data_IF_342989853763
#
_entry.id   IF_342989853763
#
_cell.length_a   1.000
_cell.length_b   1.000
_cell.length_c   1.000
_cell.angle_alpha   90.00
_cell.angle_beta   90.00
_cell.angle_gamma   90.00
#
_symmetry.space_group_name_H-M   'P 1'
#
loop_
_entity.id
_entity.type
_entity.pdbx_description
1 polymer ?
#
# COMPACT_ATOMS: atom_id res chain seq x y z
N UNK A 1 -49.62 -3.22 7.74
CA UNK A 1 -50.86 -2.94 7.23
C UNK A 1 -50.89 -1.63 6.46
N UNK A 2 -51.34 -0.88 7.82
CA UNK A 2 -51.95 0.86 7.07
C UNK A 2 -50.61 1.80 6.81
N UNK A 3 -49.72 1.43 7.39
CA UNK A 3 -48.35 2.61 7.26
C UNK A 3 -47.83 2.05 5.90
N UNK A 4 -48.24 1.13 5.38
CA UNK A 4 -47.30 0.13 3.88
C UNK A 4 -48.30 0.87 2.76
N UNK A 5 -49.97 0.64 2.83
CA UNK A 5 -50.29 0.44 2.48
C UNK A 5 -51.59 1.91 1.96
N UNK A 6 -51.22 3.02 2.87
CA UNK A 6 -51.71 4.23 2.89
C UNK A 6 -50.54 5.87 3.04
N UNK A 7 -49.84 5.39 4.46
CA UNK A 7 -48.60 6.45 4.86
C UNK A 7 -47.57 6.20 3.88
N UNK A 8 -46.66 5.07 3.16
CA UNK A 8 -45.64 4.89 2.19
C UNK A 8 -46.14 5.43 1.35
N UNK A 9 -47.17 5.31 0.59
CA UNK A 9 -47.38 5.99 -1.03
C UNK A 9 -47.63 7.95 -0.94
N UNK A 10 -48.05 7.86 0.09
CA UNK A 10 -48.11 9.55 0.43
C UNK A 10 -47.31 10.04 0.73
N UNK A 11 -46.35 9.86 1.46
CA UNK A 11 -44.92 10.16 1.94
C UNK A 11 -44.46 10.24 0.20
N UNK A 12 -44.55 9.21 -0.54
CA UNK A 12 -43.68 8.99 -1.76
C UNK A 12 -44.28 10.16 -2.71
N UNK A 13 -45.25 10.16 -2.82
CA UNK A 13 -46.00 11.51 -3.40
C UNK A 13 -45.33 12.98 -3.25
N UNK A 14 -45.08 13.16 -2.06
CA UNK A 14 -44.85 14.74 -1.54
C UNK A 14 -42.97 14.25 -1.86
N UNK A 15 -42.34 13.27 -2.22
CA UNK A 15 -41.43 12.79 -2.74
C UNK A 15 -40.65 13.78 -4.26
N UNK A 16 -42.19 13.29 -4.69
CA UNK A 16 -41.81 13.53 -6.35
C UNK A 16 -42.76 14.91 -6.39
N UNK A 17 -42.97 15.50 -5.80
CA UNK A 17 -44.13 16.90 -6.17
C UNK A 17 -43.15 18.10 -6.25
N UNK A 18 -42.75 18.58 -7.36
CA UNK A 18 -42.43 19.79 -7.70
C UNK A 18 -42.24 21.24 -6.37
N UNK A 19 -43.51 21.07 -6.10
CA UNK A 19 -43.53 22.17 -4.89
C UNK A 19 -43.49 21.62 -3.43
N UNK A 20 -42.62 20.51 -3.62
CA UNK A 20 -42.54 20.85 -2.12
C UNK A 20 -40.82 20.27 -1.77
N UNK A 21 -40.22 21.16 -2.59
CA UNK A 21 -38.38 21.10 -2.86
C UNK A 21 -37.49 21.04 -1.39
N UNK A 22 -38.59 22.13 -0.77
CA UNK A 22 -38.20 22.12 0.93
C UNK A 22 -37.95 21.23 1.51
N UNK A 23 -39.26 20.17 1.60
CA UNK A 23 -39.45 19.34 2.86
C UNK A 23 -38.85 17.93 2.08
N UNK A 24 -38.53 17.81 0.97
CA UNK A 24 -37.86 16.85 0.43
C UNK A 24 -37.11 15.72 1.50
N UNK A 25 -36.01 16.62 1.79
CA UNK A 25 -34.66 15.92 2.46
C UNK A 25 -35.58 15.65 4.22
N UNK A 26 -36.28 16.70 5.00
CA UNK A 26 -37.06 15.92 6.31
C UNK A 26 -38.37 14.58 6.01
N UNK A 27 -38.53 14.89 4.76
CA UNK A 27 -39.80 13.58 4.21
C UNK A 27 -38.86 12.38 3.78
N UNK A 28 -37.67 12.32 3.25
CA UNK A 28 -37.16 11.50 2.14
C UNK A 28 -37.00 10.23 4.11
N UNK A 29 -35.70 11.14 5.07
CA UNK A 29 -35.10 10.59 6.48
C UNK A 29 -36.61 9.99 7.50
N UNK A 30 -38.01 11.02 7.34
CA UNK A 30 -39.03 10.97 7.99
C UNK A 30 -39.36 9.25 7.18
N UNK A 31 -39.65 9.02 5.71
CA UNK A 31 -39.81 7.37 5.68
C UNK A 31 -38.40 6.40 5.49
N UNK A 32 -36.83 7.11 5.88
CA UNK A 32 -36.56 5.58 5.82
C UNK A 32 -36.44 5.47 7.30
N UNK A 33 -36.63 6.39 8.34
CA UNK A 33 -37.04 6.01 9.50
C UNK A 33 -37.75 4.90 9.84
N UNK A 34 -39.16 5.28 9.25
CA UNK A 34 -40.24 4.40 8.93
C UNK A 34 -39.95 2.76 8.56
N UNK A 35 -38.69 3.29 7.50
CA UNK A 35 -38.81 1.28 6.66
C UNK A 35 -37.25 0.68 8.02
N UNK A 36 -36.75 1.43 8.55
CA UNK A 36 -35.97 1.01 9.56
C UNK A 36 -36.52 0.49 10.70
N UNK A 37 -38.34 1.10 11.28
CA UNK A 37 -38.84 0.08 12.50
C UNK A 37 -39.94 -1.45 11.58
N UNK A 38 -39.41 -1.56 10.35
CA UNK A 38 -40.50 -2.47 9.62
C UNK A 38 -39.71 -3.44 9.82
N UNK A 39 -39.88 -5.10 9.73
CA UNK A 39 -39.38 -6.32 9.47
C UNK A 39 -38.37 -6.67 8.28
N UNK A 40 -37.29 -7.29 8.34
CA UNK A 40 -36.18 -6.63 7.34
C UNK A 40 -36.88 -7.39 5.88
N UNK A 41 -37.25 -8.06 5.92
CA UNK A 41 -38.35 -8.82 4.63
C UNK A 41 -38.78 -7.38 3.68
N UNK A 42 -39.34 -6.52 4.48
CA UNK A 42 -40.42 -5.70 4.02
C UNK A 42 -39.22 -4.59 3.92
N UNK A 43 -38.28 -4.04 4.82
CA UNK A 43 -37.16 -3.03 4.58
C UNK A 43 -36.54 -3.47 3.13
N UNK A 44 -36.02 -4.68 3.01
CA UNK A 44 -35.28 -4.73 1.46
C UNK A 44 -35.91 -4.67 0.44
N UNK A 45 -37.59 -5.06 0.32
CA UNK A 45 -38.43 -4.90 -0.76
C UNK A 45 -38.75 -3.35 -0.82
N UNK A 46 -39.05 -2.74 0.10
CA UNK A 46 -39.37 -1.21 0.09
C UNK A 46 -38.13 -0.41 -0.10
N UNK A 47 -37.15 -0.53 0.19
CA UNK A 47 -35.30 0.27 0.56
C UNK A 47 -35.11 0.24 -0.78
N UNK A 48 -35.12 -0.73 -2.22
CA UNK A 48 -34.78 -0.36 -3.40
C UNK A 48 -35.84 0.98 -4.05
N UNK A 49 -36.87 0.48 -4.49
CA UNK A 49 -37.67 1.62 -4.64
C UNK A 49 -38.01 2.89 -3.44
N UNK A 50 -37.29 3.09 -2.61
CA UNK A 50 -37.12 4.14 -1.90
C UNK A 50 -36.11 4.74 -2.44
N UNK A 51 -34.39 3.78 -2.41
CA UNK A 51 -33.36 4.30 -2.96
C UNK A 51 -33.67 4.69 -4.64
N UNK A 52 -34.12 4.09 -5.60
CA UNK A 52 -34.18 4.54 -6.78
C UNK A 52 -35.18 6.03 -6.24
N UNK A 53 -36.02 6.67 -6.04
CA UNK A 53 -36.59 7.85 -6.04
C UNK A 53 -35.53 8.67 -5.30
N UNK A 54 -34.42 8.83 -4.27
CA UNK A 54 -33.81 9.58 -3.99
C UNK A 54 -32.26 10.18 -4.81
N UNK A 55 -32.16 8.75 -5.23
CA UNK A 55 -31.10 8.75 -6.70
C UNK A 55 -31.70 9.74 -7.93
N UNK A 56 -33.06 9.16 -8.04
CA UNK A 56 -33.45 10.38 -9.24
C UNK A 56 -33.19 11.92 -8.98
N UNK A 57 -33.29 12.47 -8.03
CA UNK A 57 -32.70 13.58 -7.85
C UNK A 57 -31.48 14.04 -8.33
N UNK A 58 -30.77 13.83 -8.11
CA UNK A 58 -29.33 13.33 -8.64
C UNK A 58 -29.06 13.53 -9.92
N UNK A 59 -30.18 12.68 -11.00
CA UNK A 59 -29.99 12.71 -12.05
C UNK A 59 -30.38 14.33 -12.60
N UNK A 60 -30.97 15.16 -12.06
CA UNK A 60 -31.35 16.92 -12.66
C UNK A 60 -30.44 17.30 -12.76
N UNK A 61 -30.64 17.82 -14.23
CA UNK A 61 -29.94 19.10 -14.68
C UNK A 61 -29.58 20.14 -13.24
N UNK A 62 -30.47 20.42 -12.85
CA UNK A 62 -30.40 21.65 -11.67
C UNK A 62 -29.21 21.37 -10.69
N UNK A 63 -28.31 21.85 -10.47
CA UNK A 63 -27.11 22.22 -10.01
C UNK A 63 -27.65 21.71 -8.39
N UNK A 64 -28.16 22.37 -7.64
CA UNK A 64 -29.28 23.01 -6.31
C UNK A 64 -29.54 21.49 -6.05
N UNK A 65 -30.82 21.46 -6.87
CA UNK A 65 -31.73 19.69 -6.57
C UNK A 65 -30.75 18.66 -6.42
N UNK A 66 -29.17 18.52 -7.34
CA UNK A 66 -28.17 17.34 -7.55
C UNK A 66 -27.77 17.67 -5.80
N UNK A 67 -27.34 19.19 -5.52
CA UNK A 67 -26.78 19.16 -4.43
C UNK A 67 -27.57 18.70 -3.02
N UNK A 68 -28.56 19.13 -3.26
CA UNK A 68 -29.86 18.76 -1.84
C UNK A 68 -30.01 17.31 -2.06
N UNK A 69 -30.07 16.50 -3.52
CA UNK A 69 -29.66 15.39 -3.27
C UNK A 69 -28.81 14.25 -2.52
N UNK A 70 -27.60 14.78 -3.11
CA UNK A 70 -26.34 14.48 -2.31
C UNK A 70 -26.46 14.40 -0.84
N UNK A 71 -26.72 15.59 -0.21
CA UNK A 71 -26.77 15.85 1.42
C UNK A 71 -27.54 15.06 1.94
N UNK A 72 -29.24 14.77 0.83
CA UNK A 72 -29.97 14.06 1.81
C UNK A 72 -29.85 12.68 1.78
N UNK A 73 -29.04 11.96 0.60
CA UNK A 73 -28.63 10.61 0.44
C UNK A 73 -27.73 10.64 1.15
N UNK A 74 -26.49 11.35 1.47
CA UNK A 74 -25.29 10.79 2.50
C UNK A 74 -26.11 11.07 4.25
N UNK A 75 -27.07 11.84 4.55
CA UNK A 75 -27.93 11.04 5.63
C UNK A 75 -28.47 10.13 5.82
N UNK A 76 -29.17 9.42 4.68
CA UNK A 76 -29.75 8.29 4.43
C UNK A 76 -28.30 6.72 4.34
N UNK A 77 -27.55 6.99 4.17
CA UNK A 77 -26.29 6.42 4.11
C UNK A 77 -25.68 6.39 5.42
N UNK A 78 -25.72 7.86 6.14
CA UNK A 78 -25.37 7.35 7.54
C UNK A 78 -26.31 7.17 8.68
N UNK A 79 -27.81 6.76 8.62
CA UNK A 79 -28.62 5.99 9.28
C UNK A 79 -28.73 5.12 8.38
N UNK A 80 -28.32 4.49 7.33
CA UNK A 80 -28.62 3.22 6.84
C UNK A 80 -27.64 1.68 7.55
N UNK A 81 -26.23 2.71 7.86
CA UNK A 81 -25.16 2.27 8.19
C UNK A 81 -24.04 1.54 6.81
N UNK A 82 -23.00 0.73 7.20
CA UNK A 82 -22.19 0.39 5.70
C UNK A 82 -22.69 -1.00 5.03
N UNK A 83 -23.63 -1.58 5.90
CA UNK A 83 -24.70 -3.22 5.39
C UNK A 83 -25.09 -2.64 3.84
N UNK A 84 -25.95 -1.70 4.42
CA UNK A 84 -26.73 -1.10 3.05
C UNK A 84 -26.17 -0.17 1.97
N UNK A 85 -24.72 -0.11 2.36
CA UNK A 85 -23.71 0.67 1.08
C UNK A 85 -23.71 0.50 -0.19
N UNK A 86 -23.46 -1.04 -0.62
CA UNK A 86 -23.61 -1.82 -1.88
C UNK A 86 -24.81 -1.34 -2.50
N UNK A 87 -25.57 -1.45 -2.03
CA UNK A 87 -27.43 -1.15 -2.52
C UNK A 87 -27.26 -0.04 -2.88
N UNK A 88 -27.05 1.12 -2.58
CA UNK A 88 -27.16 2.52 -2.69
C UNK A 88 -25.95 2.45 -3.73
N UNK A 89 -25.40 2.07 -4.01
CA UNK A 89 -24.17 2.36 -4.78
C UNK A 89 -24.60 1.55 -6.61
N UNK A 90 -25.48 0.16 -6.21
CA UNK A 90 -25.40 -0.25 -7.43
C UNK A 90 -26.86 0.31 -7.86
N UNK A 91 -27.48 1.36 -6.94
CA UNK A 91 -28.45 2.30 -7.31
C UNK A 91 -27.98 3.30 -8.29
N UNK A 92 -27.26 3.72 -7.75
CA UNK A 92 -26.65 4.75 -8.49
C UNK A 92 -26.31 4.67 -9.74
N UNK A 93 -25.26 3.34 -9.72
CA UNK A 93 -25.15 3.01 -10.95
C UNK A 93 -26.00 2.66 -12.11
N UNK A 94 -27.06 2.01 -11.72
CA UNK A 94 -28.11 1.64 -12.77
C UNK A 94 -28.83 3.26 -12.62
N UNK A 95 -28.98 4.45 -12.11
CA UNK A 95 -29.46 5.03 -12.78
C UNK A 95 -28.75 6.39 -13.47
N UNK A 96 -27.36 6.21 -12.74
CA UNK A 96 -26.77 7.47 -13.90
C UNK A 96 -25.68 7.05 -14.60
N UNK A 97 -26.12 6.57 -15.66
CA UNK A 97 -25.39 5.32 -16.89
C UNK A 97 -24.96 6.20 -17.77
N UNK A 98 -25.74 7.39 -18.10
CA UNK A 98 -25.09 8.17 -19.65
C UNK A 98 -24.83 9.62 -19.63
N UNK A 99 -23.86 10.14 -20.42
CA UNK A 99 -23.64 11.71 -20.61
C UNK A 99 -22.91 11.73 -19.36
N UNK A 100 -23.58 13.40 -18.66
CA UNK A 100 -23.10 13.65 -17.48
C UNK A 100 -22.82 13.82 -16.84
N UNK A 101 -24.43 12.67 -16.67
CA UNK A 101 -24.67 11.60 -14.98
C UNK A 101 -23.66 10.53 -14.71
N UNK A 102 -22.66 10.14 -15.77
CA UNK A 102 -21.36 9.58 -15.28
C UNK A 102 -20.27 10.48 -14.35
N UNK A 103 -20.15 11.26 -14.68
CA UNK A 103 -19.55 12.55 -13.49
C UNK A 103 -20.33 12.97 -12.16
N UNK A 104 -21.34 12.66 -12.37
CA UNK A 104 -22.34 12.90 -11.54
C UNK A 104 -22.27 11.82 -10.47
N UNK A 105 -22.21 10.51 -10.94
CA UNK A 105 -22.17 9.31 -10.16
C UNK A 105 -20.77 8.99 -9.40
N UNK A 106 -19.51 9.82 -10.21
CA UNK A 106 -17.72 9.40 -9.37
C UNK A 106 -17.72 10.76 -8.14
N UNK A 107 -18.11 11.97 -8.91
CA UNK A 107 -18.72 13.29 -7.69
C UNK A 107 -19.86 12.53 -6.75
N UNK A 108 -20.90 12.49 -6.51
CA UNK A 108 -21.74 11.53 -5.12
C UNK A 108 -20.65 10.11 -4.61
N UNK A 109 -20.92 9.69 -6.03
CA UNK A 109 -20.01 8.36 -4.71
C UNK A 109 -18.79 8.93 -3.61
N UNK A 110 -17.70 9.61 -4.28
CA UNK A 110 -16.98 10.22 -3.41
C UNK A 110 -17.64 11.11 -2.37
N UNK A 111 -18.69 11.78 -2.33
CA UNK A 111 -19.64 12.90 -1.47
C UNK A 111 -20.12 11.46 -0.08
N UNK A 112 -20.40 10.67 -0.67
CA UNK A 112 -20.80 9.65 0.54
C UNK A 112 -19.77 9.01 1.12
N UNK A 113 -18.90 8.51 0.24
CA UNK A 113 -17.64 7.55 0.56
C UNK A 113 -17.15 8.45 2.15
N UNK A 114 -16.71 9.97 1.70
CA UNK A 114 -16.23 11.05 2.45
C UNK A 114 -16.97 11.08 3.85
N UNK A 115 -17.66 11.25 3.60
CA UNK A 115 -19.15 11.24 4.81
C UNK A 115 -19.48 9.77 5.35
N UNK A 116 -19.29 8.70 5.13
CA UNK A 116 -19.17 7.49 5.87
C UNK A 116 -18.29 6.80 6.34
N UNK A 117 -16.84 7.02 5.38
CA UNK A 117 -15.54 6.59 5.87
C UNK A 117 -15.41 6.94 7.43
N UNK A 118 -15.10 7.99 8.23
CA UNK A 118 -14.76 8.25 9.17
C UNK A 118 -15.88 7.70 10.68
N UNK A 119 -16.97 6.88 10.64
CA UNK A 119 -18.39 5.98 10.74
C UNK A 119 -17.95 4.30 10.72
N UNK A 120 -16.79 4.53 9.82
CA UNK A 120 -16.61 2.98 9.16
C UNK A 120 -15.62 2.27 10.51
N UNK A 121 -15.16 0.81 10.60
CA UNK A 121 -14.55 0.04 11.48
C UNK A 121 -13.93 -0.69 10.16
N UNK A 122 -12.58 -0.90 9.53
CA UNK A 122 -11.54 -2.02 9.06
C UNK A 122 -12.88 -3.00 8.41
N UNK A 123 -12.70 -3.21 7.31
CA UNK A 123 -13.21 -4.36 6.30
C UNK A 123 -15.32 -4.29 6.47
N UNK A 124 -15.37 -3.33 6.61
CA UNK A 124 -16.90 -2.62 7.16
C UNK A 124 -17.52 -2.57 5.23
N UNK A 125 -16.67 -2.13 4.15
CA UNK A 125 -16.92 -2.49 3.24
C UNK A 125 -16.42 -3.42 2.13
N UNK A 126 -15.69 -4.63 3.11
CA UNK A 126 -15.25 -5.35 2.03
C UNK A 126 -15.76 -6.41 0.81
N UNK A 127 -17.27 -6.31 1.57
CA UNK A 127 -18.26 -7.34 0.72
C UNK A 127 -19.13 -6.38 -0.61
N UNK A 128 -18.34 -5.40 -0.74
CA UNK A 128 -19.15 -4.60 -1.83
C UNK A 128 -17.59 -3.50 -2.39
N UNK A 129 -16.26 -3.74 -2.05
CA UNK A 129 -14.77 -3.34 -2.64
C UNK A 129 -14.97 -3.54 -4.03
N UNK A 130 -14.85 -4.84 -4.92
CA UNK A 130 -14.81 -5.17 -5.99
C UNK A 130 -15.98 -4.40 -7.16
N UNK A 131 -17.40 -4.34 -6.64
CA UNK A 131 -17.75 -3.45 -7.76
C UNK A 131 -17.45 -2.00 -7.19
N UNK A 132 -16.90 -1.36 -6.30
CA UNK A 132 -16.94 0.10 -5.87
C UNK A 132 -15.23 0.42 -6.65
N UNK A 133 -14.17 -0.96 -6.65
CA UNK A 133 -13.03 -0.25 -7.37
C UNK A 133 -13.64 -0.47 -8.73
N UNK A 134 -14.13 -1.67 -9.54
CA UNK A 134 -14.85 -1.21 -10.76
C UNK A 134 -15.37 -0.05 -11.47
N UNK A 135 -15.99 0.48 -10.64
CA UNK A 135 -17.00 2.24 -11.16
C UNK A 135 -16.22 2.96 -11.06
N UNK A 136 -15.13 2.75 -9.70
CA UNK A 136 -13.85 4.12 -9.62
C UNK A 136 -13.05 3.74 -11.22
N UNK A 137 -12.59 2.62 -11.58
CA UNK A 137 -11.78 2.43 -12.76
C UNK A 137 -12.39 2.57 -14.02
N UNK A 138 -13.37 2.27 -14.47
CA UNK A 138 -14.20 2.93 -15.43
C UNK A 138 -14.47 4.87 -15.43
N UNK A 139 -14.69 5.12 -14.29
CA UNK A 139 -14.36 6.43 -14.53
C UNK A 139 -13.36 7.28 -14.70
N UNK A 140 -12.07 6.34 -14.10
CA UNK A 140 -10.58 6.62 -14.30
C UNK A 140 -9.97 6.56 -16.11
N UNK A 141 -10.31 5.82 -16.40
CA UNK A 141 -9.96 4.43 -17.83
C UNK A 141 -11.19 4.36 -18.35
N UNK A 142 -12.33 4.46 -18.60
CA UNK A 142 -13.82 4.76 -19.45
C UNK A 142 -14.12 5.55 -20.21
N UNK A 143 -15.17 5.49 -20.44
CA UNK A 143 -15.50 6.45 -21.61
C UNK A 143 -16.01 8.12 -20.85
N UNK A 144 -16.08 7.53 -19.52
CA UNK A 144 -16.17 9.02 -18.58
C UNK A 144 -14.46 10.15 -19.07
N UNK A 145 -13.36 9.21 -18.71
CA UNK A 145 -12.08 10.02 -18.67
C UNK A 145 -12.27 10.51 -20.26
N UNK A 146 -12.73 9.44 -21.36
CA UNK A 146 -12.10 10.35 -22.49
C UNK A 146 -12.99 11.45 -23.00
N UNK A 147 -14.27 11.23 -22.51
CA UNK A 147 -15.22 12.90 -22.40
C UNK A 147 -14.43 13.88 -21.89
N UNK A 148 -14.39 13.63 -20.89
CA UNK A 148 -13.47 14.65 -19.83
C UNK A 148 -12.20 15.54 -20.57
N UNK A 149 -11.79 14.82 -21.74
CA UNK A 149 -10.48 15.54 -22.51
C UNK A 149 -11.38 16.59 -23.27
N UNK A 150 -12.32 17.05 -23.55
CA UNK A 150 -13.62 17.79 -24.24
C UNK A 150 -13.58 18.63 -23.72
N UNK A 151 -12.70 19.55 -23.99
CA UNK A 151 -12.40 21.13 -22.86
C UNK A 151 -14.25 21.61 -22.45
N UNK A 152 -14.89 21.55 -23.23
CA UNK A 152 -16.33 22.07 -23.23
C UNK A 152 -17.39 21.11 -22.37
N UNK A 153 -16.82 20.06 -22.32
CA UNK A 153 -16.87 19.12 -21.03
C UNK A 153 -17.05 19.44 -19.93
N UNK A 154 -15.56 19.47 -19.80
CA UNK A 154 -14.76 19.74 -18.28
C UNK A 154 -14.99 20.93 -17.79
N UNK A 155 -15.28 21.88 -18.29
CA UNK A 155 -15.74 23.40 -17.75
C UNK A 155 -17.47 23.46 -17.39
N UNK A 156 -18.19 22.41 -18.57
CA UNK A 156 -19.32 22.62 -17.97
C UNK A 156 -20.09 22.43 -16.88
N UNK A 157 -19.54 21.67 -15.74
CA UNK A 157 -20.26 21.89 -14.60
C UNK A 157 -19.12 21.14 -13.44
N UNK A 158 -19.17 21.51 -12.21
CA UNK A 158 -17.84 21.36 -11.25
C UNK A 158 -17.73 19.93 -10.61
N UNK A 159 -19.31 18.72 -11.08
CA UNK A 159 -18.69 17.41 -11.06
C UNK A 159 -17.62 16.96 -12.24
N UNK A 160 -17.48 17.54 -13.49
CA UNK A 160 -16.75 16.61 -14.38
C UNK A 160 -15.46 17.45 -14.63
N UNK A 161 -15.29 18.65 -13.84
CA UNK A 161 -13.72 19.50 -13.53
C UNK A 161 -12.66 18.70 -13.01
N UNK A 162 -13.35 17.98 -11.83
CA UNK A 162 -12.88 17.42 -10.78
C UNK A 162 -13.07 15.74 -10.71
N UNK A 163 -12.07 15.51 -10.37
CA UNK A 163 -11.99 13.61 -10.96
C UNK A 163 -11.56 13.50 -9.39
N UNK A 164 -12.75 12.91 -8.44
CA UNK A 164 -12.71 12.59 -7.29
C UNK A 164 -12.49 11.10 -7.12
N UNK A 165 -12.36 10.24 -7.47
CA UNK A 165 -12.11 9.01 -7.69
C UNK A 165 -10.40 8.63 -7.11
N UNK A 166 -9.74 9.37 -7.51
CA UNK A 166 -8.41 8.88 -6.79
C UNK A 166 -8.58 9.01 -5.60
N UNK A 167 -9.31 10.40 -4.83
CA UNK A 167 -9.69 9.89 -3.17
C UNK A 167 -10.42 9.16 -3.02
N UNK A 168 -11.48 8.88 -3.82
CA UNK A 168 -12.38 8.11 -3.38
C UNK A 168 -11.75 6.23 -3.19
N UNK A 169 -10.77 6.13 -3.85
CA UNK A 169 -9.60 4.98 -3.83
C UNK A 169 -8.43 4.99 -2.92
N UNK A 170 -7.99 5.97 -2.34
CA UNK A 170 -7.68 6.74 -1.02
C UNK A 170 -8.27 6.25 0.14
N UNK A 171 -9.77 6.58 0.05
CA UNK A 171 -10.73 6.31 1.39
C UNK A 171 -11.09 4.71 1.30
N UNK A 172 -11.33 4.43 0.77
CA UNK A 172 -11.70 2.67 0.02
C UNK A 172 -10.33 2.49 1.43
N UNK A 173 -9.12 2.29 0.09
CA UNK A 173 -7.72 1.84 0.84
C UNK A 173 -7.82 2.24 2.44
N UNK A 174 -8.01 3.39 3.26
CA UNK A 174 -8.19 3.39 4.93
C UNK A 174 -9.39 2.47 5.14
N UNK A 175 -9.48 1.89 4.44
CA UNK A 175 -11.17 0.93 5.32
C UNK A 175 -11.53 -0.34 5.18
N UNK A 176 -10.73 -1.03 4.27
CA UNK A 176 -10.57 -2.12 3.55
C UNK A 176 -9.90 -3.10 4.80
N UNK A 177 -9.97 -4.58 5.06
CA UNK A 177 -9.34 -5.20 5.66
C UNK A 177 -8.31 -6.05 4.59
N UNK A 178 -7.14 -5.57 5.42
CA UNK A 178 -5.88 -5.67 4.59
C UNK A 178 -5.49 -6.92 4.09
N UNK A 179 -5.64 -8.18 5.02
CA UNK A 179 -6.23 -9.69 4.26
C UNK A 179 -7.15 -9.99 4.91
N UNK A 180 -7.89 -10.38 3.39
CA UNK A 180 -7.35 -11.08 1.95
C UNK A 180 -7.46 -9.94 0.43
N UNK A 181 -7.66 -8.79 1.02
CA UNK A 181 -8.41 -7.60 0.08
C UNK A 181 -7.43 -6.77 -0.23
N UNK A 182 -6.03 -6.51 -0.44
CA UNK A 182 -4.67 -6.20 -0.40
C UNK A 182 -4.69 -6.31 -2.17
N UNK A 183 -5.00 -7.88 -2.61
CA UNK A 183 -5.43 -7.96 -4.09
C UNK A 183 -6.66 -6.92 -4.75
N UNK A 184 -7.34 -6.38 -4.24
CA UNK A 184 -8.57 -5.92 -5.08
C UNK A 184 -7.92 -3.96 -5.31
N UNK A 185 -6.78 -3.87 -4.67
CA UNK A 185 -6.02 -2.54 -5.29
C UNK A 185 -5.22 -2.57 -6.41
N UNK A 186 -3.86 -3.34 -6.52
CA UNK A 186 -3.02 -3.21 -7.58
C UNK A 186 -3.48 -3.81 -8.82
N UNK A 187 -4.11 -5.21 -8.73
CA UNK A 187 -4.23 -5.97 -10.27
C UNK A 187 -5.37 -5.26 -11.27
N UNK A 188 -6.50 -4.85 -10.61
CA UNK A 188 -7.56 -3.37 -11.22
C UNK A 188 -6.53 -2.24 -11.81
N UNK A 189 -5.29 -1.89 -11.64
CA UNK A 189 -5.10 -0.45 -11.82
C UNK A 189 -4.17 -1.14 -12.87
N UNK A 190 -3.58 -2.83 -12.93
CA UNK A 190 -2.71 -3.22 -14.03
C UNK A 190 -3.63 -3.56 -15.51
N UNK A 191 -4.68 -4.04 -15.16
CA UNK A 191 -5.43 -5.06 -16.00
C UNK A 191 -6.53 -3.60 -16.88
N UNK A 192 -6.57 -2.17 -16.04
CA UNK A 192 -7.29 -1.02 -16.77
C UNK A 192 -5.85 -0.30 -17.76
N UNK A 193 -4.22 -0.35 -16.86
CA UNK A 193 -3.25 0.26 -17.98
C UNK A 193 -3.32 -0.46 -18.75
N UNK A 194 -3.26 -1.89 -19.08
CA UNK A 194 -3.48 -3.09 -20.32
C UNK A 194 -4.12 -2.57 -21.15
N UNK A 195 -5.76 -2.48 -20.76
CA UNK A 195 -6.58 -2.76 -21.45
C UNK A 195 -7.12 -1.25 -22.25
N UNK A 196 -6.29 -0.21 -21.67
CA UNK A 196 -6.42 1.14 -21.76
C UNK A 196 -6.13 1.26 -23.45
N UNK A 197 -6.47 1.94 -24.75
CA UNK A 197 -5.66 2.71 -25.69
C UNK A 197 -4.00 2.81 -25.09
N UNK A 198 -2.93 2.92 -26.18
CA UNK A 198 -1.76 2.85 -25.58
C UNK A 198 -1.16 2.21 -24.72
N UNK A 199 -1.82 1.61 -23.91
CA UNK A 199 -1.40 0.42 -22.99
C UNK A 199 -0.20 0.76 -22.09
N UNK A 200 0.75 -0.08 -21.86
CA UNK A 200 2.01 0.09 -21.11
C UNK A 200 2.86 1.90 -21.33
N UNK A 201 2.78 1.92 -22.65
CA UNK A 201 3.51 2.99 -23.67
C UNK A 201 3.00 4.44 -23.12
N UNK A 202 1.74 4.42 -22.94
CA UNK A 202 1.11 5.75 -22.41
C UNK A 202 1.31 6.36 -21.27
N UNK A 203 2.52 7.39 -21.38
CA UNK A 203 2.94 8.08 -20.16
C UNK A 203 1.44 8.61 -19.90
N UNK A 204 0.25 9.20 -20.28
CA UNK A 204 -0.57 9.35 -19.84
C UNK A 204 -1.64 8.15 -18.39
N UNK A 205 -1.65 6.87 -19.41
CA UNK A 205 -1.93 5.64 -18.86
C UNK A 205 -1.41 5.63 -17.60
N UNK A 206 -0.14 5.45 -17.39
CA UNK A 206 0.95 5.35 -16.97
C UNK A 206 0.87 6.66 -15.24
N UNK A 207 0.56 7.60 -16.34
CA UNK A 207 0.13 8.92 -14.85
C UNK A 207 -0.99 8.56 -14.04
N UNK A 208 -2.03 8.39 -14.24
CA UNK A 208 -3.19 8.08 -14.02
C UNK A 208 -2.78 6.80 -12.71
N UNK A 209 -1.64 5.70 -13.19
CA UNK A 209 -1.33 4.96 -12.06
C UNK A 209 -0.94 5.42 -11.60
N UNK A 210 0.22 6.23 -11.30
CA UNK A 210 0.87 6.51 -10.68
C UNK A 210 -0.06 7.32 -9.56
N UNK A 211 -1.06 8.34 -9.96
CA UNK A 211 -2.17 9.12 -8.80
C UNK A 211 -2.88 8.02 -8.11
N UNK A 212 -3.12 6.92 -8.28
CA UNK A 212 -4.05 5.82 -7.69
C UNK A 212 -3.33 4.99 -6.65
N UNK A 213 -1.97 4.95 -7.32
CA UNK A 213 -0.90 3.66 -6.03
C UNK A 213 -0.93 4.96 -5.09
N UNK A 214 -0.34 6.39 -5.81
CA UNK A 214 -0.19 7.15 -4.49
C UNK A 214 -1.42 7.35 -3.52
N UNK A 215 -2.65 7.66 -4.19
CA UNK A 215 -3.77 7.68 -3.32
C UNK A 215 -3.96 6.16 -2.03
N UNK A 216 -3.70 5.32 -2.94
CA UNK A 216 -3.89 4.15 -2.45
C UNK A 216 -2.48 3.90 -1.00
N UNK A 217 -1.50 4.52 -1.26
CA UNK A 217 -0.10 4.54 0.07
C UNK A 217 -0.80 5.56 0.67
N UNK A 218 -1.39 6.46 0.77
CA UNK A 218 -1.94 7.29 1.91
C UNK A 218 -3.27 6.59 2.13
N UNK A 219 -3.98 6.35 1.92
CA UNK A 219 -5.20 5.29 2.28
C UNK A 219 -4.56 3.98 3.29
N UNK A 220 -3.78 3.08 2.56
CA UNK A 220 -3.53 2.04 3.26
C UNK A 220 -2.44 2.52 4.71
N UNK A 221 -1.83 3.55 4.81
CA UNK A 221 -0.89 4.24 5.60
C UNK A 221 -1.94 4.63 6.95
N UNK A 222 -3.02 5.66 6.66
CA UNK A 222 -4.07 5.73 7.46
C UNK A 222 -4.99 4.26 8.13
N UNK A 223 -4.75 3.43 7.32
CA UNK A 223 -5.48 2.16 7.67
C UNK A 223 -5.13 1.16 8.99
N UNK A 224 -5.66 1.64 10.16
CA UNK A 224 -5.64 0.90 11.17
C UNK A 224 -5.62 -0.66 11.07
N UNK A 225 -6.02 -1.24 10.47
CA UNK A 225 -6.21 -2.75 9.78
C UNK A 225 -4.72 -3.29 8.93
N UNK A 226 -4.06 -2.76 8.70
CA UNK A 226 -2.91 -3.09 8.51
C UNK A 226 -1.55 -3.09 9.27
N UNK A 227 -1.70 -4.86 9.56
CA UNK A 227 -0.38 -5.47 10.20
C UNK A 227 0.37 -5.50 9.54
N UNK A 228 1.92 -5.45 10.30
CA UNK A 228 3.17 -5.02 9.83
C UNK A 228 4.04 -6.41 9.19
N UNK A 229 3.62 -7.87 9.65
CA UNK A 229 3.91 -8.72 8.69
C UNK A 229 2.96 -8.87 7.44
N UNK A 230 2.31 -9.12 7.21
CA UNK A 230 1.60 -9.11 5.97
C UNK A 230 1.95 -7.60 5.00
N UNK A 231 1.91 -6.71 5.51
CA UNK A 231 2.08 -5.62 4.87
C UNK A 231 4.03 -5.95 4.11
N UNK A 232 4.82 -6.23 4.83
CA UNK A 232 6.08 -6.87 4.18
C UNK A 232 6.22 -8.06 3.87
N UNK A 233 5.44 -8.79 3.80
CA UNK A 233 5.70 -9.97 2.77
C UNK A 233 4.26 -9.48 1.72
N UNK A 234 3.81 -8.55 1.64
CA UNK A 234 3.07 -7.94 0.47
C UNK A 234 3.88 -7.18 -0.63
N UNK A 235 5.06 -6.12 0.43
CA UNK A 235 6.11 -5.38 -0.23
C UNK A 235 6.37 -6.63 -1.20
N UNK A 236 7.35 -7.37 -0.18
CA UNK A 236 8.22 -8.39 -0.65
C UNK A 236 7.57 -8.97 -1.88
N UNK A 237 6.42 -9.29 -1.98
CA UNK A 237 6.20 -10.23 -3.60
C UNK A 237 6.43 -8.99 -4.50
N UNK A 238 5.69 -8.27 -4.57
CA UNK A 238 5.86 -6.53 -5.13
C UNK A 238 6.94 -6.54 -5.64
N UNK A 239 7.88 -6.25 -4.82
CA UNK A 239 9.70 -6.27 -5.48
C UNK A 239 10.36 -7.26 -6.03
N UNK A 240 9.87 -8.21 -5.70
CA UNK A 240 10.46 -10.15 -6.95
C UNK A 240 9.33 -9.60 -7.52
N UNK A 241 8.48 -9.57 -8.25
CA UNK A 241 7.67 -9.50 -9.14
C UNK A 241 8.07 -8.45 -10.16
N UNK A 242 8.15 -7.39 -9.76
CA UNK A 242 8.64 -6.23 -10.59
C UNK A 242 9.91 -5.69 -10.71
N UNK A 243 11.02 -6.48 -10.19
CA UNK A 243 12.01 -6.18 -10.07
C UNK A 243 12.89 -7.38 -11.11
N UNK A 244 14.09 -6.82 -12.18
CA UNK A 244 14.42 -7.46 -13.14
C UNK A 244 15.07 -8.72 -12.50
N UNK A 245 15.12 -10.44 -13.22
CA UNK A 245 15.34 -11.50 -12.30
C UNK A 245 16.92 -11.12 -12.85
N UNK A 246 17.36 -11.61 -11.58
CA UNK A 246 18.91 -12.26 -11.21
C UNK A 246 19.83 -13.08 -12.11
N UNK A 247 20.95 -12.79 -13.02
CA UNK A 247 21.29 -13.97 -14.02
C UNK A 247 21.03 -15.55 -13.39
N UNK A 248 21.08 -15.78 -12.08
CA UNK A 248 20.30 -17.00 -11.65
C UNK A 248 19.32 -17.31 -11.61
N UNK A 249 18.60 -16.40 -11.44
CA UNK A 249 16.85 -16.66 -11.79
C UNK A 249 16.26 -16.57 -13.46
N UNK A 250 17.46 -15.84 -14.31
CA UNK A 250 16.69 -15.87 -15.85
C UNK A 250 17.23 -17.44 -16.02
N UNK A 251 18.37 -17.77 -15.77
CA UNK A 251 19.05 -19.24 -16.18
C UNK A 251 18.40 -20.28 -15.24
N UNK A 252 18.13 -20.08 -14.18
CA UNK A 252 16.64 -21.46 -13.59
C UNK A 252 15.42 -21.26 -14.22
N UNK A 253 14.53 -20.04 -14.86
CA UNK A 253 13.64 -19.92 -15.83
C UNK A 253 13.78 -20.44 -17.11
N UNK A 254 14.87 -20.33 -17.71
CA UNK A 254 15.35 -21.02 -18.97
C UNK A 254 15.73 -22.39 -19.07
N UNK A 255 15.99 -22.99 -17.78
CA UNK A 255 16.29 -23.87 -17.66
C UNK A 255 14.68 -24.84 -17.35
N UNK A 256 13.96 -24.03 -16.78
CA UNK A 256 12.57 -24.91 -16.83
C UNK A 256 11.29 -24.36 -18.08
N UNK A 257 11.88 -23.41 -18.93
CA UNK A 257 11.49 -23.28 -19.93
C UNK A 257 12.03 -24.62 -21.20
N UNK A 258 11.46 -26.01 -21.20
CA UNK A 258 11.93 -26.46 -22.19
C UNK A 258 11.17 -26.31 -23.92
N UNK A 259 11.81 -26.86 -24.74
CA UNK A 259 11.64 -26.36 -26.14
C UNK A 259 10.53 -25.87 -26.65
N UNK A 260 10.51 -25.11 -27.58
CA UNK A 260 8.98 -24.10 -28.54
C UNK A 260 9.37 -25.49 -29.52
N UNK A 261 8.31 -26.54 -29.86
CA UNK A 261 8.23 -26.61 -31.16
C UNK A 261 7.15 -25.93 -31.89
N UNK A 262 8.09 -25.25 -33.07
CA UNK A 262 7.42 -24.83 -33.90
C UNK A 262 7.80 -25.62 -35.04
N UNK A 263 6.62 -26.40 -35.58
CA UNK A 263 6.34 -27.02 -36.97
C UNK A 263 4.89 -27.91 -36.61
N UNK A 264 3.77 -26.98 -37.50
CA UNK A 264 2.36 -27.74 -37.46
C UNK A 264 2.72 -28.44 -38.96
N UNK A 265 2.45 -29.81 -39.22
CA UNK A 265 1.62 -30.27 -40.31
C UNK A 265 1.01 -31.17 -39.92
N UNK A 266 -0.36 -31.31 -39.90
CA UNK A 266 -1.28 -32.62 -40.76
C UNK A 266 -1.46 -33.43 -39.56
N UNK A 267 -2.99 -33.78 -38.84
CA UNK A 267 -4.07 -34.75 -39.34
C UNK A 267 -4.74 -34.81 -38.22
N UNK A 268 -6.00 -34.69 -39.19
CA UNK A 268 -7.74 -34.48 -38.80
C UNK A 268 -8.04 -36.31 -38.01
N UNK A 269 -9.00 -36.16 -37.06
CA UNK A 269 -9.65 -37.13 -36.69
C UNK A 269 -10.62 -36.99 -35.11
N UNK A 270 -11.28 -36.78 -35.30
CA UNK A 270 -12.95 -37.60 -34.21
C UNK A 270 -12.60 -37.86 -32.81
N UNK A 271 -13.66 -36.63 -32.29
CA UNK A 271 -13.78 -37.54 -30.82
C UNK A 271 -13.94 -36.73 -29.65
N UNK A 272 -14.97 -36.68 -29.26
CA UNK A 272 -15.15 -36.09 -27.34
C UNK A 272 -16.65 -38.11 -27.04
N UNK A 273 -16.38 -37.84 -25.67
CA UNK A 273 -16.64 -37.10 -24.68
C UNK A 273 -16.10 -37.99 -23.66
N UNK A 274 -16.63 -37.77 -22.25
CA UNK A 274 -16.08 -36.90 -20.67
C UNK A 274 -15.98 -38.29 -19.64
N UNK A 275 -15.62 -37.91 -18.45
CA UNK A 275 -14.51 -36.94 -17.27
C UNK A 275 -14.54 -37.95 -16.25
N UNK A 276 -13.45 -37.91 -15.31
CA UNK A 276 -13.28 -38.07 -14.31
C UNK A 276 -11.52 -37.17 -13.35
N UNK A 277 -11.32 -37.01 -12.26
CA UNK A 277 -11.93 -37.27 -11.04
C UNK A 277 -11.50 -36.02 -10.12
N UNK A 278 -12.14 -35.07 -9.32
CA UNK A 278 -11.64 -34.02 -8.92
C UNK A 278 -10.61 -34.79 -7.41
N UNK A 279 -9.29 -33.96 -7.04
CA UNK A 279 -8.91 -34.05 -6.24
C UNK A 279 -8.77 -33.11 -5.44
N UNK A 280 -9.76 -32.45 -4.37
CA UNK A 280 -9.81 -31.55 -3.49
C UNK A 280 -8.73 -31.43 -2.77
N UNK A 281 -7.63 -30.57 -2.70
CA UNK A 281 -7.02 -30.38 -1.46
C UNK A 281 -7.40 -29.32 -0.61
N UNK A 282 -7.97 -29.23 0.64
CA UNK A 282 -8.77 -28.82 1.62
C UNK A 282 -7.37 -27.56 2.27
N UNK A 283 -7.61 -26.54 1.93
CA UNK A 283 -6.67 -25.58 2.44
C UNK A 283 -6.91 -25.33 3.93
N UNK A 284 -5.53 -25.29 4.97
CA UNK A 284 -5.70 -24.97 5.80
C UNK A 284 -6.14 -23.89 6.75
N UNK A 285 -6.42 -22.82 7.37
CA UNK A 285 -6.84 -22.04 7.95
C UNK A 285 -5.50 -21.01 8.17
N UNK A 286 -4.97 -19.81 8.02
CA UNK A 286 -4.38 -18.97 8.58
C UNK A 286 -3.03 -18.39 7.50
N UNK A 287 -2.77 -19.09 6.84
CA UNK A 287 -2.00 -18.74 5.80
C UNK A 287 -2.16 -17.37 5.05
N UNK A 288 -1.94 -15.99 4.86
CA UNK A 288 -1.56 -14.96 3.76
C UNK A 288 -0.90 -15.57 2.78
N UNK A 289 -1.92 -15.98 1.79
CA UNK A 289 -1.33 -16.52 0.54
C UNK A 289 -0.24 -15.60 -0.08
N UNK A 290 0.66 -15.85 -0.40
CA UNK A 290 0.78 -14.67 -1.53
C UNK A 290 0.47 -14.74 -2.43
N UNK A 291 0.44 -13.35 -3.14
CA UNK A 291 -0.94 -13.51 -4.44
C UNK A 291 -0.60 -14.34 -5.29
N UNK A 292 -2.28 -15.18 -5.70
CA UNK A 292 -1.66 -16.38 -6.82
C UNK A 292 -1.66 -15.28 -8.10
N UNK A 293 -0.56 -15.05 -8.46
CA UNK A 293 -0.24 -14.55 -9.88
C UNK A 293 -0.76 -15.36 -10.85
N UNK A 294 -2.29 -14.35 -11.65
CA UNK A 294 -3.09 -14.55 -12.46
C UNK A 294 -1.66 -14.58 -13.56
N UNK A 295 -2.31 -15.48 -14.83
CA UNK A 295 -0.73 -15.65 -15.94
C UNK A 295 -1.25 -14.67 -16.32
N UNK A 296 -0.40 -13.43 -16.49
CA UNK A 296 -0.62 -12.15 -17.33
C UNK A 296 -0.32 -10.81 -16.60
N UNK A 297 0.48 -11.16 -15.01
CA UNK A 297 1.62 -10.23 -15.09
C UNK A 297 2.63 -10.16 -15.20
N UNK A 298 3.21 -10.91 -16.20
CA UNK A 298 4.66 -10.99 -16.61
C UNK A 298 4.64 -10.86 -18.16
N UNK A 299 4.30 -9.87 -19.00
CA UNK A 299 4.68 -9.55 -20.37
C UNK A 299 5.86 -8.25 -20.18
N UNK A 300 6.61 -8.88 -20.42
CA UNK A 300 8.12 -7.11 -20.69
C UNK A 300 8.39 -7.26 -19.87
N UNK A 301 9.59 -7.28 -19.79
CA UNK A 301 10.87 -6.76 -18.89
C UNK A 301 10.81 -6.11 -17.31
N UNK A 302 11.07 -5.81 -16.71
CA UNK A 302 11.46 -5.19 -15.53
C UNK A 302 12.08 -3.93 -15.55
N UNK A 303 11.46 -3.27 -16.68
CA UNK A 303 12.08 -1.95 -17.21
C UNK A 303 10.97 -0.79 -17.75
N UNK A 304 9.34 -1.75 -17.78
CA UNK A 304 8.28 -1.09 -18.28
C UNK A 304 8.21 0.47 -17.47
N UNK A 305 7.65 1.35 -17.77
CA UNK A 305 7.34 2.50 -16.91
C UNK A 305 6.03 2.25 -16.29
N UNK A 306 5.58 0.89 -16.08
CA UNK A 306 4.16 0.93 -15.19
C UNK A 306 5.07 -0.22 -13.59
N UNK A 307 6.14 -0.88 -14.20
CA UNK A 307 6.96 -1.58 -13.21
C UNK A 307 8.40 -1.16 -12.55
N UNK A 308 8.19 0.34 -13.02
CA UNK A 308 8.90 1.11 -12.31
C UNK A 308 7.94 2.33 -10.80
N UNK A 309 6.56 1.98 -11.46
CA UNK A 309 6.08 2.66 -10.89
C UNK A 309 5.36 2.05 -9.52
N UNK A 310 5.25 0.73 -10.04
CA UNK A 310 4.69 -0.59 -8.90
C UNK A 310 5.58 -0.67 -8.01
N UNK A 311 7.19 -0.81 -8.64
CA UNK A 311 8.21 -0.80 -7.61
C UNK A 311 8.11 0.37 -6.32
N UNK A 312 8.05 1.57 -7.48
CA UNK A 312 8.39 3.05 -6.44
C UNK A 312 6.97 2.85 -5.04
N UNK A 313 5.69 2.30 -5.80
CA UNK A 313 4.20 2.52 -4.47
C UNK A 313 5.57 1.12 -3.26
N UNK A 314 5.70 0.00 -3.18
CA UNK A 314 5.90 -0.92 -2.96
C UNK A 314 7.03 -0.43 -2.24
N UNK A 315 8.26 0.26 -2.73
CA UNK A 315 9.32 0.91 -1.77
C UNK A 315 8.62 1.76 -0.88
N UNK A 316 7.66 2.54 -1.46
CA UNK A 316 7.01 3.78 -0.64
C UNK A 316 6.33 3.13 0.31
N UNK A 317 5.37 2.07 0.74
CA UNK A 317 4.60 1.59 1.70
C UNK A 317 5.61 1.34 2.80
N UNK A 318 6.90 0.47 2.27
CA UNK A 318 8.03 0.50 3.22
C UNK A 318 8.12 1.61 4.12
N UNK A 319 8.85 2.65 2.95
CA UNK A 319 9.58 4.14 3.56
C UNK A 319 8.48 4.11 4.64
N UNK A 320 7.10 4.38 4.18
CA UNK A 320 6.24 5.21 5.44
C UNK A 320 6.26 4.21 6.92
N UNK A 321 5.97 2.98 6.67
CA UNK A 321 6.01 2.37 7.51
C UNK A 321 7.07 2.70 8.57
N UNK A 322 8.27 2.52 7.68
CA UNK A 322 9.69 2.89 8.33
C UNK A 322 9.52 4.30 9.55
N UNK A 323 9.09 5.12 8.71
CA UNK A 323 9.38 6.67 9.07
C UNK A 323 8.03 6.55 10.17
N UNK A 324 7.05 5.65 10.35
CA UNK A 324 5.77 6.06 11.19
C UNK A 324 6.18 5.14 12.86
N UNK A 325 7.65 4.75 12.53
CA UNK A 325 8.20 3.81 13.68
C UNK A 325 7.22 2.71 14.26
N UNK A 326 6.86 2.36 12.71
CA UNK A 326 6.49 0.75 13.11
C UNK A 326 6.73 -0.35 13.38
N UNK A 327 8.33 0.20 13.30
CA UNK A 327 9.33 -0.75 13.47
C UNK A 327 10.01 -0.52 14.82
N UNK A 328 9.83 -1.60 15.45
CA UNK A 328 10.64 -1.58 17.23
C UNK A 328 11.91 -1.97 16.74
N UNK A 329 13.61 -1.31 17.52
CA UNK A 329 14.78 -1.97 16.96
C UNK A 329 14.89 -3.02 17.78
N UNK A 330 14.26 -3.25 18.96
CA UNK A 330 14.49 -4.55 20.29
C UNK A 330 13.66 -5.50 19.78
N UNK A 331 12.62 -5.77 18.95
CA UNK A 331 12.12 -6.73 18.68
C UNK A 331 12.63 -7.50 17.36
N UNK A 332 13.16 -9.15 17.60
CA UNK A 332 13.42 -9.62 16.96
C UNK A 332 12.22 -10.28 15.50
N UNK A 333 11.18 -10.24 15.62
CA UNK A 333 10.47 -10.02 14.70
C UNK A 333 10.47 -9.10 13.80
N UNK A 334 10.24 -7.87 13.84
CA UNK A 334 10.32 -6.95 13.11
C UNK A 334 12.05 -7.11 12.25
N UNK A 335 12.93 -7.44 12.53
CA UNK A 335 14.23 -6.98 12.43
C UNK A 335 14.30 -8.00 10.98
N UNK A 336 13.39 -9.94 11.75
CA UNK A 336 13.45 -10.37 10.47
C UNK A 336 12.72 -10.31 8.97
N UNK A 337 11.34 -9.35 9.73
CA UNK A 337 10.73 -9.24 8.79
C UNK A 337 11.75 -7.91 7.58
N UNK A 338 12.15 -7.55 8.19
CA UNK A 338 13.43 -6.23 7.45
C UNK A 338 14.52 -6.78 6.81
N UNK A 339 14.91 -8.18 7.21
CA UNK A 339 15.91 -9.49 6.51
C UNK A 339 16.28 -9.41 5.54
N UNK A 340 14.78 -10.05 4.84
CA UNK A 340 15.01 -10.22 3.20
C UNK A 340 14.54 -9.12 2.32
N UNK A 341 14.06 -8.00 2.89
CA UNK A 341 14.30 -6.81 1.99
C UNK A 341 15.14 -6.28 1.70
N UNK A 342 16.09 -6.24 2.48
CA UNK A 342 17.61 -5.23 1.88
C UNK A 342 18.43 -5.51 1.16
N UNK A 343 18.32 -7.23 0.78
CA UNK A 343 19.14 -7.62 -0.69
C UNK A 343 18.02 -7.15 -2.25
N UNK A 344 16.94 -7.12 -1.93
CA UNK A 344 15.38 -6.48 -2.73
C UNK A 344 16.01 -4.86 -2.85
N UNK A 345 15.89 -3.88 -1.80
CA UNK A 345 16.41 -2.48 -1.75
C UNK A 345 17.79 -2.44 -2.29
N UNK A 346 18.81 -3.27 -2.49
CA UNK A 346 20.00 -2.92 -3.32
C UNK A 346 20.01 -3.11 -4.40
N UNK A 347 18.94 -4.26 -4.89
CA UNK A 347 18.48 -4.63 -6.14
C UNK A 347 17.92 -3.56 -7.11
N UNK A 348 16.57 -2.87 -6.51
CA UNK A 348 16.20 -1.77 -6.88
C UNK A 348 17.18 -0.45 -6.99
N UNK A 349 17.85 -0.21 -6.22
CA UNK A 349 19.17 0.85 -6.81
C UNK A 349 19.37 0.69 -8.05
N UNK A 350 19.75 -0.52 -8.99
CA UNK A 350 19.89 -0.63 -10.02
C UNK A 350 18.67 -0.28 -10.90
N UNK A 351 17.58 0.19 -10.82
CA UNK A 351 16.36 0.87 -11.68
C UNK A 351 17.23 1.96 -12.25
N UNK A 352 16.65 2.09 -13.38
CA UNK A 352 16.72 3.15 -14.67
C UNK A 352 16.04 4.19 -14.15
N UNK A 353 15.24 4.24 -13.19
CA UNK A 353 14.11 5.42 -12.64
C UNK A 353 14.95 5.94 -11.58
N UNK A 354 14.93 7.37 -11.41
CA UNK A 354 15.73 8.05 -10.43
C UNK A 354 14.40 8.20 -9.34
N UNK A 355 12.93 8.06 -9.55
CA UNK A 355 12.06 7.76 -8.55
C UNK A 355 12.47 6.43 -7.86
N UNK A 356 12.37 5.46 -8.19
CA UNK A 356 12.95 4.05 -7.46
C UNK A 356 14.81 4.19 -6.82
N UNK A 357 15.29 4.71 -7.88
CA UNK A 357 16.24 4.91 -7.12
C UNK A 357 16.51 5.81 -5.90
N UNK A 358 16.02 6.91 -5.63
CA UNK A 358 15.53 7.82 -4.68
C UNK A 358 15.12 7.38 -3.30
N UNK A 359 14.28 6.14 -3.75
CA UNK A 359 13.02 6.03 -2.71
C UNK A 359 13.95 4.91 -2.38
N UNK A 360 14.36 3.91 -2.94
CA UNK A 360 15.43 2.60 -2.30
C UNK A 360 16.12 3.27 -1.45
N UNK A 361 17.35 4.47 -1.85
CA UNK A 361 18.16 5.09 -1.09
C UNK A 361 18.03 5.60 0.36
N UNK A 362 16.41 6.36 0.50
CA UNK A 362 16.02 6.72 1.35
C UNK A 362 15.41 6.01 2.31
N UNK A 363 14.96 4.44 1.85
CA UNK A 363 14.78 3.38 2.53
C UNK A 363 15.65 2.85 3.29
N UNK A 364 17.06 2.61 2.78
CA UNK A 364 17.75 1.61 3.11
C UNK A 364 18.89 3.19 4.46
N UNK A 365 18.79 4.28 4.27
CA UNK A 365 19.31 4.62 5.08
C UNK A 365 18.22 4.63 6.07
N UNK A 366 16.69 4.71 6.25
CA UNK A 366 16.10 4.52 7.38
C UNK A 366 16.50 3.39 8.08
N UNK A 367 16.36 2.07 7.10
CA UNK A 367 17.04 0.82 7.91
C UNK A 367 18.31 0.68 8.65
N UNK A 368 19.55 2.08 8.12
CA UNK A 368 20.76 1.85 8.94
C UNK A 368 20.85 1.89 10.16
N UNK A 369 19.64 2.31 10.91
CA UNK A 369 19.01 3.03 12.56
C UNK A 369 18.71 1.16 12.95
N UNK A 370 18.89 0.18 12.57
CA UNK A 370 18.31 -1.08 13.07
C UNK A 370 19.63 -2.12 12.76
N UNK A 371 19.84 -2.71 14.25
CA UNK A 371 20.59 -3.78 13.89
C UNK A 371 20.70 -4.90 13.63
N UNK A 372 20.67 -4.78 12.62
CA UNK A 372 20.23 -6.27 11.01
C UNK A 372 21.59 -6.92 11.03
N UNK A 373 21.49 -7.81 11.32
CA UNK A 373 22.67 -9.11 10.92
C UNK A 373 23.32 -9.07 9.58
N UNK A 374 22.63 -8.88 8.78
CA UNK A 374 23.66 -8.99 7.19
C UNK A 374 23.74 -7.41 6.70
N UNK A 375 23.33 -6.50 7.54
CA UNK A 375 23.73 -5.00 7.05
C UNK A 375 25.49 -4.75 6.91
N UNK A 376 26.27 -5.51 7.55
CA UNK A 376 27.70 -5.25 8.18
C UNK A 376 28.12 -6.35 6.46
N UNK A 377 27.54 -7.39 6.39
CA UNK A 377 27.67 -8.15 5.15
C UNK A 377 27.85 -7.30 3.88
N UNK A 378 26.34 -6.47 3.73
CA UNK A 378 26.22 -5.81 2.35
C UNK A 378 26.63 -4.54 2.26
N UNK A 379 27.09 -3.86 3.66
CA UNK A 379 27.60 -2.59 3.64
C UNK A 379 28.51 -2.09 2.71
N UNK A 380 29.63 -2.97 2.26
CA UNK A 380 30.14 -2.53 1.36
C UNK A 380 29.65 -2.46 -0.38
N UNK A 381 28.91 -3.41 -0.65
CA UNK A 381 28.14 -3.52 -1.87
C UNK A 381 27.39 -2.09 -1.76
N UNK A 382 26.68 -1.72 -0.69
CA UNK A 382 25.68 -1.00 -0.39
C UNK A 382 26.65 0.52 -0.58
N UNK A 383 27.94 0.71 -0.06
CA UNK A 383 28.55 1.96 -0.30
C UNK A 383 28.84 2.16 -1.72
N UNK A 384 29.14 0.68 -2.15
CA UNK A 384 29.92 1.12 -3.59
C UNK A 384 28.90 1.37 -4.64
N UNK A 385 27.65 0.98 -4.29
CA UNK A 385 26.72 1.49 -5.45
C UNK A 385 26.27 2.77 -4.91
N UNK A 386 26.31 2.78 -3.84
CA UNK A 386 25.87 4.73 -3.31
C UNK A 386 26.77 5.65 -4.41
N UNK A 387 27.99 5.56 -4.33
CA UNK A 387 29.21 6.37 -4.63
C UNK A 387 28.74 6.14 -6.22
N UNK A 388 28.81 5.21 -6.71
CA UNK A 388 28.22 4.95 -8.26
C UNK A 388 26.87 5.91 -8.30
N UNK A 389 26.33 6.00 -7.55
CA UNK A 389 24.86 6.58 -7.88
C UNK A 389 25.17 7.99 -7.82
N UNK A 390 26.23 8.24 -6.63
CA UNK A 390 26.32 9.90 -6.45
C UNK A 390 26.97 10.39 -7.98
N UNK A 391 28.28 9.81 -8.13
CA UNK A 391 29.22 10.16 -9.41
C UNK A 391 28.10 10.48 -10.94
N UNK A 392 27.49 9.70 -10.89
CA UNK A 392 26.24 9.61 -12.21
C UNK A 392 25.58 10.84 -11.91
N UNK A 393 25.09 10.99 -10.22
CA UNK A 393 23.72 12.00 -10.01
C UNK A 393 24.69 13.43 -9.83
N UNK A 394 26.33 13.32 -9.83
CA UNK A 394 26.70 15.14 -9.72
C UNK A 394 27.37 15.05 -11.41
N UNK A 395 27.22 14.43 -11.94
CA UNK A 395 27.49 14.31 -13.75
C UNK A 395 25.70 15.29 -14.23
N UNK A 396 24.98 14.91 -13.77
CA UNK A 396 23.49 14.87 -14.24
C UNK A 396 23.12 16.61 -12.76
N UNK A 397 22.40 17.32 -13.05
CA UNK A 397 22.18 18.32 -11.86
C UNK A 397 21.34 18.06 -10.84
N UNK A 398 21.19 16.90 -10.51
CA UNK A 398 20.28 16.24 -9.45
C UNK A 398 20.69 16.00 -7.89
N UNK A 399 20.65 17.35 -7.59
CA UNK A 399 20.79 18.07 -6.37
C UNK A 399 19.73 17.19 -5.29
N UNK A 400 19.22 16.56 -5.45
CA UNK A 400 18.22 16.30 -3.90
C UNK A 400 18.55 14.65 -3.93
N UNK A 401 18.70 14.00 -5.23
CA UNK A 401 20.13 12.44 -5.24
C UNK A 401 21.14 12.63 -4.70
N UNK A 402 22.22 13.57 -5.06
CA UNK A 402 23.09 14.24 -4.54
C UNK A 402 23.01 13.89 -2.65
N UNK A 403 22.35 14.92 -2.13
CA UNK A 403 21.52 15.16 -0.62
C UNK A 403 21.40 13.70 -0.29
N UNK A 404 20.86 12.70 -0.74
CA UNK A 404 20.19 11.89 -0.22
C UNK A 404 21.36 11.05 0.28
N UNK A 405 22.08 10.57 -1.32
CA UNK A 405 23.33 9.85 -1.07
C UNK A 405 24.60 10.03 -0.07
N UNK A 406 24.86 11.53 -0.01
CA UNK A 406 25.92 11.71 1.26
C UNK A 406 25.15 11.23 2.31
N UNK A 407 23.95 11.50 2.53
CA UNK A 407 23.27 11.34 3.89
C UNK A 407 23.63 9.93 4.28
N UNK A 408 23.42 8.94 3.17
CA UNK A 408 23.27 7.53 3.09
C UNK A 408 24.63 6.92 3.49
N UNK A 409 25.42 7.44 3.01
CA UNK A 409 27.06 7.24 2.98
C UNK A 409 27.83 7.69 4.24
N UNK A 410 27.15 8.93 4.57
CA UNK A 410 27.80 9.36 5.82
C UNK A 410 27.50 8.30 7.24
N UNK A 411 25.90 7.64 6.88
CA UNK A 411 24.95 6.75 7.93
C UNK A 411 25.47 5.50 7.97
N UNK A 412 26.33 4.78 6.37
CA UNK A 412 26.87 3.74 6.29
C UNK A 412 28.42 3.48 6.69
N UNK A 413 29.32 5.09 6.90
CA UNK A 413 30.57 5.21 7.32
C UNK A 413 30.54 5.56 8.90
N UNK A 414 29.64 5.67 9.65
CA UNK A 414 29.21 6.27 10.72
C UNK A 414 28.94 4.97 11.69
N UNK A 415 28.39 3.33 10.87
CA UNK A 415 27.82 2.00 11.67
C UNK A 415 28.94 1.31 10.23
N UNK A 416 30.29 1.39 10.14
CA UNK A 416 31.33 0.73 9.58
C UNK A 416 31.10 -0.65 9.28
N UNK A 417 31.26 -1.01 7.49
CA UNK A 417 31.28 -2.17 7.14
C UNK A 417 32.57 -3.11 7.68
N UNK A 418 31.94 -3.70 8.94
CA UNK A 418 32.69 -5.19 9.10
C UNK A 418 34.19 -5.07 9.76
N UNK A 419 34.31 -3.63 10.49
CA UNK A 419 35.58 -3.31 11.43
C UNK A 419 35.28 -4.08 12.56
N UNK A 420 34.19 -4.27 12.97
CA UNK A 420 33.63 -5.22 14.18
C UNK A 420 33.59 -6.79 13.95
N UNK A 421 33.65 -7.59 13.05
CA UNK A 421 34.14 -8.62 12.56
C UNK A 421 35.40 -9.68 12.89
N UNK A 422 36.43 -7.87 11.86
CA UNK A 422 37.46 -8.02 11.96
C UNK A 422 38.41 -8.08 13.58
N UNK A 423 38.08 -7.17 14.64
CA UNK A 423 38.08 -7.17 15.68
C UNK A 423 37.98 -8.32 16.84
N UNK A 424 36.93 -8.98 16.85
CA UNK A 424 36.50 -10.09 17.11
C UNK A 424 37.10 -11.48 16.78
N UNK A 425 37.49 -11.87 15.55
CA UNK A 425 38.50 -12.56 14.91
C UNK A 425 39.96 -12.08 15.09
N UNK A 426 40.51 -11.24 15.32
CA UNK A 426 41.77 -11.06 15.61
C UNK A 426 41.60 -11.05 17.44
N UNK A 427 40.59 -10.60 18.53
CA UNK A 427 40.87 -10.69 20.09
C UNK A 427 40.86 -12.71 19.80
N UNK A 428 39.91 -13.87 19.01
CA UNK A 428 40.03 -14.83 19.27
C UNK A 428 41.34 -15.49 18.95
N UNK A 429 41.80 -15.17 17.75
CA UNK A 429 43.28 -15.58 17.28
C UNK A 429 44.31 -15.04 18.00
N UNK A 430 44.25 -13.58 18.84
CA UNK A 430 45.01 -13.45 19.78
C UNK A 430 45.08 -14.22 20.98
N UNK A 431 44.06 -14.97 21.62
CA UNK A 431 43.43 -15.90 22.74
C UNK A 431 43.54 -17.29 22.24
N UNK A 432 44.09 -17.79 20.81
CA UNK A 432 44.55 -19.17 20.37
C UNK A 432 46.22 -19.06 20.38
N UNK A 433 46.59 -17.81 19.76
CA UNK A 433 48.19 -17.65 20.22
C UNK A 433 48.86 -17.57 21.26
N UNK A 434 47.56 -17.60 22.60
CA UNK A 434 48.80 -17.64 23.94
C UNK A 434 48.56 -18.97 24.04
N UNK A 435 48.12 -19.87 23.90
CA UNK A 435 47.76 -21.33 24.43
C UNK A 435 48.69 -22.49 23.65
N UNK A 436 49.48 -21.92 23.08
CA UNK A 436 50.21 -22.54 21.82
C UNK A 436 51.82 -22.43 22.09
N UNK A 437 52.66 -22.59 22.91
CA UNK A 437 53.98 -23.42 22.87
C UNK A 437 54.38 -24.29 24.08
N UNK A 438 54.57 -25.58 23.31
CA UNK A 438 54.91 -26.82 24.13
C UNK A 438 56.12 -26.70 25.18
N UNK A 439 55.95 -27.43 25.95
CA UNK A 439 57.03 -27.32 27.39
C UNK A 439 57.94 -28.57 27.16
N UNK A 440 59.02 -28.86 27.71
CA UNK A 440 60.27 -29.81 27.85
C UNK A 440 61.57 -28.54 28.27
N UNK A 441 61.45 -28.11 29.97
CA UNK A 441 62.29 -29.77 30.78
C UNK A 441 64.00 -29.48 31.05
N UNK A 442 64.53 -29.45 32.06
CA UNK A 442 64.70 -29.47 33.17
C UNK A 442 66.11 -29.23 33.45
N UNK A 443 65.94 -28.65 34.70
CA UNK A 443 66.95 -28.53 36.19
C UNK A 443 66.98 -27.50 36.86
N UNK A 444 67.58 -28.11 38.29
CA UNK A 444 67.44 -27.85 39.55
C UNK A 444 68.56 -27.15 40.20
N UNK A 445 68.17 -26.95 41.59
CA UNK A 445 68.65 -26.20 42.54
C UNK A 445 68.40 -24.70 42.60
N UNK A 446 69.02 -23.49 43.46
CA UNK A 446 68.82 -24.07 45.33
C UNK A 446 68.75 -22.22 45.59
N UNK A 447 68.04 -21.90 47.00
CA UNK A 447 68.57 -20.98 47.90
C UNK A 447 67.68 -19.92 47.82
N UNK A 448 66.41 -19.52 48.63
CA UNK A 448 66.97 -19.06 50.03
C UNK A 448 67.26 -17.53 50.36
N UNK A 449 66.37 -17.14 51.32
CA UNK A 449 66.21 -15.68 51.99
C UNK A 449 65.51 -15.02 51.41
N UNK A 450 64.68 -14.15 52.08
CA UNK A 450 64.10 -13.47 52.98
C UNK A 450 63.40 -12.08 53.13
N UNK A 451 62.72 -11.80 54.04
CA UNK A 451 61.88 -10.39 54.38
C UNK A 451 60.65 -9.93 53.29
N UNK A 452 60.00 -9.69 54.31
CA UNK A 452 59.52 -8.31 54.88
C UNK A 452 59.02 -7.39 54.06
N UNK A 453 58.19 -6.44 54.22
CA UNK A 453 57.30 -6.03 55.47
C UNK A 453 56.15 -5.13 54.83
N UNK A 454 55.30 -4.27 55.33
CA UNK A 454 54.66 -3.17 55.87
C UNK A 454 53.81 -2.49 54.82
N UNK A 455 52.79 -2.29 54.27
CA UNK A 455 51.79 -1.66 54.76
C UNK A 455 51.80 0.03 54.35
N UNK A 456 50.30 0.67 54.74
CA UNK A 456 49.76 2.18 54.31
C UNK A 456 49.43 2.23 53.22
N UNK A 457 47.62 2.32 53.62
CA UNK A 457 46.89 3.26 53.78
C UNK A 457 46.77 4.99 53.61
N UNK A 458 45.94 5.18 53.19
CA UNK A 458 45.85 6.43 52.85
C UNK A 458 44.41 6.85 51.67
N UNK A 459 43.54 6.90 52.98
CA UNK A 459 42.03 7.50 52.15
C UNK A 459 42.26 9.00 52.44
N UNK A 460 41.84 9.71 50.68
CA UNK A 460 41.31 10.95 51.04
C UNK A 460 39.92 11.13 50.20
N UNK A 461 38.67 11.32 51.01
CA UNK A 461 37.91 12.33 50.12
C UNK A 461 38.26 13.96 50.36
N UNK A 462 37.28 14.26 49.36
CA UNK A 462 37.01 15.85 48.77
C UNK A 462 35.91 15.74 48.15
N UNK A 463 34.76 16.11 47.41
CA UNK A 463 33.88 16.62 47.83
C UNK A 463 33.95 18.47 47.56
N UNK A 464 33.13 18.43 46.56
CA UNK A 464 32.46 20.28 46.26
C UNK A 464 31.13 20.10 45.50
N UNK A 465 30.25 20.03 45.82
CA UNK A 465 29.14 20.50 45.27
C UNK A 465 28.53 22.10 44.88
N UNK A 466 27.70 22.18 43.95
CA UNK A 466 26.55 22.91 44.23
C UNK A 466 27.23 24.66 43.20
N UNK A 467 26.20 24.16 42.33
CA UNK A 467 25.33 25.84 42.11
C UNK A 467 24.39 25.82 40.97
N UNK A 468 23.12 25.37 41.33
CA UNK A 468 21.90 25.56 40.76
C UNK A 468 22.09 27.32 40.32
N UNK A 469 21.59 27.82 38.57
CA UNK A 469 20.39 28.65 39.09
C UNK A 469 19.71 28.57 37.39
N UNK A 470 18.59 28.38 37.53
CA UNK A 470 17.18 28.61 36.09
C UNK A 470 17.46 29.99 35.70
N UNK A 471 16.83 30.44 34.87
CA UNK A 471 16.14 31.53 34.23
C UNK A 471 15.13 30.65 33.27
N UNK A 472 13.91 31.18 33.06
CA UNK A 472 12.89 30.93 32.04
C UNK A 472 12.66 32.07 30.73
N UNK A 473 12.07 31.85 29.94
CA UNK A 473 11.76 32.45 29.44
C UNK A 473 11.37 34.29 28.28
N UNK A 474 11.40 34.07 27.32
CA UNK A 474 10.40 34.86 26.69
C UNK A 474 10.16 34.61 24.60
N UNK A 475 9.28 34.77 24.95
CA UNK A 475 8.27 34.74 23.09
C UNK A 475 8.38 33.78 21.82
#
# INVERSE_FOLDING_TARGET
HAVRGKLLPELYSHLKDPKTEGVRVPVALAVLKLLLLMPDRILHAELRGFLMRVVATLASRNKALRQQGRDTLAKIVLELGAPNFGAVMHEMKTSLTKGYKLHVLGYSLHHLLAKLTPTLKPGALDYCATPLVDLLMEDLYGEAAEKKEVEEIATAMKEARATKSYSSFQLLASVISFVPNINLLIPPIHAAVMAAPGGIDSLKNVGVARELLRHASLGLAANPGVELQPLCVYVRGLLITHLPPTALQAKAAAAAGGPSAKDSAQAQGAGAPPPAEATTRVAAVGSVRQPATEPGVTSGSGRSPLAHELLAFGIGLLQSALRRSCFSPNEATHLALLEPLLPLLHRSMRADSDTVVSLSLRTVGAMMGYPLPSLPEHSTALLERTLQILKRAASSKGTELVGIGVKVVTSLLRNPPAAKAATRAARSARADSEVKKPGGGDGAADGDEGGEGEDGEGDKSADEADATRNVEETN
#
